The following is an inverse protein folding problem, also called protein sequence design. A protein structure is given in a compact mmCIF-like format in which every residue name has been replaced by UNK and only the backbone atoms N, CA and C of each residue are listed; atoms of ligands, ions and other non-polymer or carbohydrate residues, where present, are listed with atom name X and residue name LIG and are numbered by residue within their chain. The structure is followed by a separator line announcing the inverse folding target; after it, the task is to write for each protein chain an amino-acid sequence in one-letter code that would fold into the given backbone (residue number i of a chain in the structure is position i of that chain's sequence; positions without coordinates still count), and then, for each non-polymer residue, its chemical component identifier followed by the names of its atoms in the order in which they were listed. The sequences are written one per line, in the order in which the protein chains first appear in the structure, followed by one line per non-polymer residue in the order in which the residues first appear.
data_IF_156132732953
#
_entry.id   IF_156132732953
#
_cell.length_a   1.000
_cell.length_b   1.000
_cell.length_c   1.000
_cell.angle_alpha   90.00
_cell.angle_beta   90.00
_cell.angle_gamma   90.00
#
_symmetry.space_group_name_H-M   'P 1'
#
loop_
_entity.id
_entity.type
_entity.pdbx_description
1 polymer ?
#
# COMPACT_ATOMS: atom_id res chain seq x y z
N UNK A 1 -4.85 -27.02 -2.70
CA UNK A 1 -3.97 -26.11 -1.78
C UNK A 1 -3.00 -27.27 -1.78
N UNK A 2 -2.05 -26.90 -1.65
CA UNK A 2 -0.57 -28.12 -1.29
C UNK A 2 -0.56 -28.16 -0.07
N UNK A 3 0.50 -28.59 0.72
CA UNK A 3 1.07 -28.16 2.14
C UNK A 3 2.39 -27.02 2.23
N UNK A 4 2.97 -26.59 0.67
CA UNK A 4 4.06 -26.04 0.47
C UNK A 4 2.45 -24.69 0.16
N UNK A 5 1.83 -24.67 -0.23
CA UNK A 5 0.70 -23.28 -0.82
C UNK A 5 0.12 -22.98 0.33
N UNK A 6 -0.03 -23.56 1.45
CA UNK A 6 -0.75 -23.44 2.09
C UNK A 6 0.28 -22.85 3.62
N UNK A 7 1.87 -23.18 3.67
CA UNK A 7 2.75 -22.57 4.35
C UNK A 7 2.88 -21.25 4.29
N UNK A 8 2.64 -20.81 2.79
CA UNK A 8 2.93 -19.20 1.74
C UNK A 8 1.47 -18.47 2.94
N UNK A 9 0.51 -18.75 3.76
CA UNK A 9 -0.76 -17.87 3.73
C UNK A 9 -0.42 -17.14 4.64
N UNK A 10 0.13 -18.12 6.05
CA UNK A 10 0.04 -17.26 7.38
C UNK A 10 0.50 -15.78 7.55
N UNK A 11 1.70 -15.98 7.03
CA UNK A 11 2.37 -14.44 6.98
C UNK A 11 2.38 -13.32 6.18
N UNK A 12 2.19 -13.98 4.83
CA UNK A 12 1.74 -13.05 4.15
C UNK A 12 0.43 -11.78 3.84
N UNK A 13 -0.52 -13.14 4.67
CA UNK A 13 -2.20 -12.90 4.72
C UNK A 13 -2.23 -11.84 5.88
N UNK A 14 -1.25 -12.28 7.08
CA UNK A 14 -1.89 -11.15 8.77
C UNK A 14 -0.75 -9.68 8.40
N UNK A 15 0.50 -10.27 7.49
CA UNK A 15 1.04 -8.73 6.99
C UNK A 15 0.19 -7.68 6.29
N UNK A 16 -1.00 -8.54 5.54
CA UNK A 16 -1.45 -7.84 4.51
C UNK A 16 -2.73 -7.07 5.81
N UNK A 17 -3.57 -8.14 5.96
CA UNK A 17 -4.90 -7.80 7.03
C UNK A 17 -4.36 -6.44 8.01
N UNK A 18 -2.91 -6.55 8.47
CA UNK A 18 -2.40 -5.82 9.48
C UNK A 18 -1.77 -4.16 8.81
N UNK A 19 -1.67 -4.03 7.44
CA UNK A 19 -1.01 -3.56 6.90
C UNK A 19 -2.72 -2.11 6.34
N UNK A 20 -3.45 -2.97 5.79
CA UNK A 20 -4.57 -2.14 5.22
C UNK A 20 -5.40 -2.04 6.38
N UNK A 21 -6.11 -2.44 7.47
CA UNK A 21 -7.38 -2.05 8.25
C UNK A 21 -6.58 -1.83 9.93
N UNK A 22 -5.32 -2.00 10.41
CA UNK A 22 -4.72 -1.72 11.62
C UNK A 22 -4.94 -0.29 12.05
N UNK A 23 -5.59 0.45 12.36
CA UNK A 23 -5.47 1.93 13.18
C UNK A 23 -4.23 2.20 13.60
N UNK A 24 -3.70 0.86 14.42
CA UNK A 24 -2.59 1.55 15.07
C UNK A 24 -1.38 0.94 13.78
N UNK A 25 -1.12 0.10 13.35
CA UNK A 25 0.23 -0.56 12.57
C UNK A 25 -0.08 -0.76 11.42
N UNK A 26 -1.41 0.17 10.66
CA UNK A 26 -1.38 -0.14 9.32
C UNK A 26 -2.37 1.37 8.45
N UNK A 27 -2.81 0.98 7.77
CA UNK A 27 -3.23 2.31 6.77
C UNK A 27 -4.80 2.90 7.74
N UNK A 28 -5.03 1.76 8.59
CA UNK A 28 -6.09 2.29 9.29
C UNK A 28 -7.80 2.38 7.75
N UNK A 29 -7.56 2.00 6.66
CA UNK A 29 -8.88 1.26 6.29
C UNK A 29 -10.08 0.80 6.92
N UNK A 30 -11.21 0.98 6.89
CA UNK A 30 -12.05 0.25 7.45
C UNK A 30 -12.16 -1.09 6.85
N UNK A 31 -12.48 -2.25 7.98
CA UNK A 31 -12.16 -3.57 7.63
C UNK A 31 -13.58 -3.98 6.76
N UNK A 32 -13.64 -4.64 5.90
CA UNK A 32 -15.23 -5.38 5.11
C UNK A 32 -15.97 -5.90 5.99
N UNK A 33 -15.85 -6.35 6.83
CA UNK A 33 -16.18 -7.41 7.90
C UNK A 33 -17.17 -6.50 9.19
N UNK A 34 -16.58 -5.42 9.41
CA UNK A 34 -16.36 -4.41 10.72
C UNK A 34 -17.84 -3.92 10.41
N UNK A 35 -18.51 -3.85 11.93
CA UNK A 35 -19.87 -2.89 11.89
C UNK A 35 -19.68 -1.28 11.24
N UNK A 36 -18.54 -1.17 11.26
CA UNK A 36 -18.01 0.74 11.55
C UNK A 36 -17.97 0.73 9.54
N UNK A 37 -17.60 -0.29 9.09
CA UNK A 37 -17.10 -0.18 7.59
C UNK A 37 -18.85 -0.17 6.78
N UNK A 38 -19.76 -0.51 7.42
CA UNK A 38 -20.89 -0.37 7.02
C UNK A 38 -21.66 0.58 5.48
N UNK A 39 -21.09 1.38 5.76
CA UNK A 39 -21.29 3.03 4.54
C UNK A 39 -19.60 2.88 4.23
N UNK A 40 -18.83 2.71 4.44
CA UNK A 40 -17.55 2.63 3.85
C UNK A 40 -17.57 3.33 2.77
N UNK A 41 -17.26 3.87 1.60
CA UNK A 41 -16.86 4.32 0.04
C UNK A 41 -15.74 3.24 -0.49
N UNK A 42 -15.14 2.02 -0.53
CA UNK A 42 -14.39 0.61 -0.92
C UNK A 42 -13.98 1.64 -2.09
N UNK A 43 -15.18 2.35 -2.76
CA UNK A 43 -14.94 1.88 -4.61
C UNK A 43 -14.62 3.46 -5.12
N UNK A 44 -14.86 4.14 -4.28
CA UNK A 44 -14.10 5.44 -3.90
C UNK A 44 -12.72 5.75 -4.04
N UNK A 45 -12.61 4.78 -2.96
CA UNK A 45 -11.00 4.21 -2.05
C UNK A 45 -10.15 3.98 -3.07
N UNK A 46 -8.69 4.86 -3.00
CA UNK A 46 -7.64 4.37 -4.06
C UNK A 46 -6.32 4.18 -2.83
N UNK A 47 -5.84 3.32 -3.38
CA UNK A 47 -4.45 2.76 -2.87
C UNK A 47 -3.14 2.76 -4.04
N UNK A 48 -2.39 2.95 -3.38
CA UNK A 48 -0.46 3.16 -3.75
C UNK A 48 0.01 1.59 -3.54
N UNK A 49 0.54 0.78 -4.25
CA UNK A 49 1.30 -0.20 -3.55
C UNK A 49 2.51 -0.46 -3.93
N UNK A 50 3.85 -0.25 -3.85
CA UNK A 50 5.22 0.04 -3.99
C UNK A 50 5.63 -1.54 -3.99
N UNK A 51 6.10 -2.19 -5.14
CA UNK A 51 6.71 -3.52 -4.79
C UNK A 51 5.45 -4.45 -4.72
N UNK A 52 4.77 -4.18 -5.70
CA UNK A 52 3.42 -5.09 -6.07
C UNK A 52 3.43 -6.80 -7.12
N UNK A 53 4.88 -6.78 -7.57
CA UNK A 53 5.27 -7.63 -7.84
C UNK A 53 6.17 -8.66 -6.81
N UNK A 54 6.18 -8.26 -5.39
CA UNK A 54 6.83 -9.34 -4.47
C UNK A 54 5.75 -9.78 -3.71
N UNK A 55 5.86 -11.15 -3.39
CA UNK A 55 5.07 -12.28 -2.71
C UNK A 55 4.12 -11.31 -1.53
N UNK A 56 4.58 -10.33 -1.08
CA UNK A 56 4.13 -9.61 -0.03
C UNK A 56 3.47 -8.54 -0.70
N UNK A 57 4.29 -7.99 -2.16
CA UNK A 57 2.55 -6.83 -2.92
C UNK A 57 1.65 -7.40 -3.41
N UNK A 58 1.63 -9.05 -4.02
CA UNK A 58 1.00 -9.42 -4.74
C UNK A 58 -0.18 -10.26 -3.78
N UNK A 59 -0.49 -10.62 -2.41
CA UNK A 59 -1.48 -10.65 -1.28
C UNK A 59 -1.94 -9.20 -1.36
N UNK A 60 -1.54 -8.29 -1.00
CA UNK A 60 -2.01 -6.92 -0.73
C UNK A 60 -3.07 -6.34 -2.12
N UNK A 61 -2.56 -6.74 -3.09
CA UNK A 61 -3.62 -6.56 -4.80
C UNK A 61 -5.01 -7.29 -4.54
N UNK A 62 -4.14 -8.35 -3.98
CA UNK A 62 -5.44 -9.13 -4.08
C UNK A 62 -6.34 -9.10 -3.05
N UNK A 63 -5.85 -8.23 -1.24
CA UNK A 63 -6.68 -8.03 -0.11
C UNK A 63 -7.39 -6.40 -1.04
N UNK A 64 -7.09 -6.08 -1.46
CA UNK A 64 -7.35 -4.47 -2.10
C UNK A 64 -8.74 -5.21 -2.95
N UNK A 65 -8.50 -5.96 -3.61
CA UNK A 65 -9.79 -6.36 -4.69
C UNK A 65 -10.25 -7.05 -3.84
N UNK A 66 -10.18 -7.37 -2.57
CA UNK A 66 -11.47 -8.49 -2.08
C UNK A 66 -12.02 -7.61 -1.01
N UNK A 67 -11.60 -6.41 -0.56
CA UNK A 67 -11.82 -5.16 0.17
C UNK A 67 -13.17 -4.42 -0.93
N UNK A 68 -12.70 -4.70 -2.14
CA UNK A 68 -13.37 -3.76 -3.09
C UNK A 68 -12.94 -2.40 -3.16
N UNK A 69 -11.72 -2.31 -2.89
CA UNK A 69 -11.10 -0.87 -3.47
C UNK A 69 -11.29 -0.81 -4.76
N UNK A 70 -11.79 0.58 -5.33
CA UNK A 70 -12.00 1.11 -6.54
C UNK A 70 -10.61 1.22 -7.51
N UNK A 71 -9.91 1.69 -6.97
CA UNK A 71 -8.35 2.38 -7.90
C UNK A 71 -7.47 1.27 -6.55
N UNK A 72 -6.40 0.88 -7.85
CA UNK A 72 -5.53 -0.24 -7.04
C UNK A 72 -4.15 -0.11 -7.89
N UNK A 73 -3.41 1.16 -7.46
CA UNK A 73 -2.10 1.64 -8.25
C UNK A 73 -0.86 0.75 -7.63
N UNK A 74 -0.47 -0.24 -8.71
CA UNK A 74 0.83 -1.30 -8.55
C UNK A 74 1.94 -0.24 -9.27
N UNK A 75 3.21 -0.23 -8.15
CA UNK A 75 4.79 0.08 -9.08
C UNK A 75 5.43 -1.05 -8.68
N UNK A 76 5.51 -1.66 -10.18
CA UNK A 76 6.37 -3.28 -9.91
C UNK A 76 7.28 -3.41 -11.08
N UNK A 77 7.27 -4.01 -11.51
CA UNK A 77 8.15 -4.95 -12.94
C UNK A 77 6.19 -4.96 -13.54
N UNK A 78 6.40 -4.34 -15.07
CA UNK A 78 5.01 -4.85 -15.80
C UNK A 78 5.24 -5.95 -15.74
N UNK A 79 4.20 -6.86 -15.28
CA UNK A 79 3.79 -7.75 -14.63
C UNK A 79 2.16 -8.25 -15.33
N UNK A 80 2.14 -9.15 -16.51
CA UNK A 80 0.67 -9.62 -16.50
C UNK A 80 0.04 -10.09 -14.39
N UNK A 81 0.58 -10.58 -14.30
CA UNK A 81 0.02 -11.52 -12.95
C UNK A 81 -0.69 -9.73 -11.99
N UNK A 82 -0.31 -8.72 -12.30
CA UNK A 82 -0.63 -8.06 -11.02
C UNK A 82 -2.05 -7.06 -11.53
N UNK A 83 -2.41 -7.17 -13.12
CA UNK A 83 -3.63 -7.34 -13.37
C UNK A 83 -5.10 -8.52 -12.87
N UNK A 84 -4.21 -9.56 -13.22
CA UNK A 84 -5.01 -11.02 -13.30
C UNK A 84 -5.14 -10.88 -11.65
N UNK A 85 -4.24 -10.58 -10.43
CA UNK A 85 -4.41 -10.33 -8.96
C UNK A 85 -5.68 -8.73 -8.60
N UNK A 86 -5.63 -7.90 -9.69
CA UNK A 86 -7.25 -7.06 -9.12
C UNK A 86 -6.50 -5.66 -9.30
N UNK A 87 -4.98 -5.04 -9.42
CA UNK A 87 -4.51 -3.96 -9.82
C UNK A 87 -5.26 -3.53 -10.71
N UNK A 88 -5.85 -2.19 -10.90
CA UNK A 88 -6.47 -1.15 -12.07
C UNK A 88 -5.09 -0.71 -12.80
N UNK A 89 -4.37 -0.05 -12.20
CA UNK A 89 -2.97 0.28 -12.62
C UNK A 89 -2.10 -0.15 -12.16
N UNK A 90 -0.89 -0.55 -13.55
CA UNK A 90 0.12 -1.52 -12.96
C UNK A 90 1.52 -0.24 -13.92
N UNK A 91 2.20 0.43 -12.87
CA UNK A 91 3.45 1.30 -13.36
C UNK A 91 4.56 0.21 -12.96
N UNK A 92 5.93 1.16 -14.29
CA UNK A 92 6.39 0.52 -14.42
C UNK A 92 7.88 0.93 -12.89
N UNK A 93 8.38 0.20 -12.91
CA UNK A 93 9.65 0.71 -11.54
C UNK A 93 11.17 1.10 -12.04
N UNK A 94 11.04 0.99 -13.21
CA UNK A 94 12.59 1.20 -14.07
C UNK A 94 12.46 2.34 -14.75
N UNK A 95 11.59 3.25 -14.46
CA UNK A 95 11.83 5.03 -15.02
C UNK A 95 12.46 5.44 -13.45
N UNK A 96 12.96 7.03 -13.79
CA UNK A 96 14.18 7.63 -13.01
C UNK A 96 13.12 8.02 -12.11
N UNK A 97 13.16 8.74 -10.62
CA UNK A 97 12.32 8.84 -9.89
C UNK A 97 11.24 10.06 -10.10
N UNK A 98 11.56 10.36 -11.04
CA UNK A 98 10.48 11.82 -10.86
C UNK A 98 9.56 11.53 -12.19
N UNK A 99 9.91 10.50 -13.06
CA UNK A 99 8.96 10.08 -13.93
C UNK A 99 8.11 9.04 -13.00
N UNK A 100 8.52 7.96 -12.30
CA UNK A 100 7.70 7.00 -11.39
C UNK A 100 6.93 8.26 -10.96
N UNK A 101 7.29 8.92 -10.20
CA UNK A 101 6.07 9.55 -9.35
C UNK A 101 5.41 10.95 -9.83
N UNK A 102 5.92 11.19 -10.90
CA UNK A 102 4.18 11.96 -12.25
C UNK A 102 3.71 10.39 -12.77
N UNK A 103 3.83 9.53 -13.05
CA UNK A 103 3.17 8.34 -13.74
C UNK A 103 2.29 8.15 -12.66
N UNK A 104 2.73 7.97 -11.12
CA UNK A 104 1.54 7.55 -10.18
C UNK A 104 0.37 9.22 -10.15
N UNK A 105 1.26 10.19 -10.51
CA UNK A 105 -0.06 11.18 -10.10
C UNK A 105 -0.60 11.51 -10.86
N UNK A 106 -0.61 11.25 -12.04
CA UNK A 106 -1.11 11.12 -13.25
C UNK A 106 -1.98 10.38 -13.15
N UNK A 107 -2.29 9.00 -12.15
CA UNK A 107 -3.37 8.38 -11.96
C UNK A 107 -4.10 9.00 -10.87
N UNK A 108 -3.69 9.24 -9.97
CA UNK A 108 -4.34 9.52 -8.47
C UNK A 108 -4.32 10.93 -7.89
N UNK A 109 -3.74 11.97 -8.92
CA UNK A 109 -4.12 13.19 -9.07
C UNK A 109 -3.25 13.52 -7.46
N UNK A 110 -4.39 14.35 -6.44
CA UNK A 110 -3.87 14.75 -5.62
C UNK A 110 -4.75 14.39 -4.89
N UNK A 111 -5.36 13.32 -4.62
CA UNK A 111 -6.49 12.59 -3.44
C UNK A 111 -5.89 11.19 -3.06
N UNK A 112 -4.43 10.92 -3.49
CA UNK A 112 -3.81 9.77 -2.59
C UNK A 112 -3.83 9.76 -0.91
N UNK A 113 -4.30 9.13 -0.21
CA UNK A 113 -4.39 8.69 0.90
C UNK A 113 -3.59 8.18 1.77
N UNK A 114 -3.47 6.66 1.13
CA UNK A 114 -2.91 5.41 0.95
C UNK A 114 -2.35 4.77 0.05
N UNK A 115 -1.20 4.64 1.09
CA UNK A 115 -0.55 4.36 0.49
C UNK A 115 0.87 2.99 0.96
N UNK A 116 1.20 2.28 0.18
CA UNK A 116 2.09 0.51 1.21
C UNK A 116 2.91 0.79 0.11
N UNK A 117 4.47 0.05 1.02
CA UNK A 117 5.82 0.02 0.50
C UNK A 117 6.05 -1.35 1.02
N UNK A 118 6.13 -2.36 0.09
CA UNK A 118 6.38 -3.48 0.35
C UNK A 118 8.14 -3.90 0.28
N UNK A 119 8.97 -3.08 0.22
CA UNK A 119 10.41 -3.40 -0.70
C UNK A 119 11.19 -2.40 -0.16
N UNK A 120 11.33 -1.53 -0.16
CA UNK A 120 12.12 0.41 -0.22
C UNK A 120 13.09 0.24 1.21
N UNK A 121 13.73 -0.19 1.19
CA UNK A 121 14.61 0.56 2.56
C UNK A 121 14.01 2.04 2.66
N UNK A 122 14.35 2.72 3.94
CA UNK A 122 13.96 4.01 4.34
C UNK A 122 14.14 5.18 3.15
N UNK A 123 15.32 5.34 2.23
CA UNK A 123 15.62 6.32 1.40
C UNK A 123 14.64 6.27 -0.10
N UNK A 124 14.10 4.85 -0.12
CA UNK A 124 13.00 4.81 -1.65
C UNK A 124 11.57 5.44 -1.12
N UNK A 125 11.07 4.93 0.59
CA UNK A 125 9.78 5.12 1.10
C UNK A 125 9.84 6.46 0.62
N UNK A 126 10.91 7.49 0.17
CA UNK A 126 10.03 9.18 -0.20
C UNK A 126 9.43 9.31 -1.44
N UNK A 127 9.27 7.58 -2.29
CA UNK A 127 8.83 7.98 -3.55
C UNK A 127 7.06 7.49 -3.26
N UNK A 128 6.94 6.76 -2.42
CA UNK A 128 5.54 6.62 -1.83
C UNK A 128 4.88 7.92 -0.66
N UNK A 129 5.89 8.27 -0.32
CA UNK A 129 5.76 9.67 0.59
C UNK A 129 5.15 10.54 -0.25
N UNK A 130 5.95 10.93 -1.26
CA UNK A 130 5.61 12.25 -2.46
C UNK A 130 4.29 11.77 -3.12
N UNK A 131 4.03 10.89 -3.75
CA UNK A 131 3.02 10.57 -4.32
C UNK A 131 1.36 10.70 -3.64
N UNK A 132 1.70 10.50 -2.05
CA UNK A 132 0.41 11.29 -1.07
C UNK A 132 -0.03 12.79 -1.67
N UNK A 133 -1.42 13.25 -1.12
CA UNK A 133 -1.80 13.64 -1.13
C UNK A 133 -1.32 15.45 -0.71
N UNK A 134 -1.08 16.28 -1.15
CA UNK A 134 -0.87 17.44 -0.67
C UNK A 134 -1.42 18.12 -0.19
N UNK A 135 -3.07 17.74 -0.51
CA UNK A 135 -4.07 18.43 0.25
C UNK A 135 -5.00 17.87 1.60
N UNK A 136 -4.58 16.45 1.39
CA UNK A 136 -5.11 15.57 2.24
C UNK A 136 -4.15 14.60 3.20
N UNK A 137 -4.38 14.55 4.34
CA UNK A 137 -3.15 14.14 5.56
C UNK A 137 -3.69 12.63 5.13
N UNK A 138 -2.03 12.14 4.29
CA UNK A 138 -1.68 10.91 3.95
C UNK A 138 -0.94 10.07 5.16
N UNK A 139 -0.90 8.56 4.36
CA UNK A 139 -0.58 7.60 5.68
C UNK A 139 -0.09 6.82 4.46
N UNK A 140 1.42 6.31 4.59
CA UNK A 140 2.34 5.67 4.42
C UNK A 140 2.92 4.19 5.44
N UNK A 141 1.97 2.78 5.04
CA UNK A 141 2.71 1.80 5.67
C UNK A 141 3.83 0.82 4.97
N UNK A 142 4.38 0.63 5.74
CA UNK A 142 6.01 0.04 5.22
C UNK A 142 6.34 -1.73 6.24
N UNK A 143 7.10 -2.25 5.19
CA UNK A 143 7.54 -3.57 5.33
C UNK A 143 9.18 -3.56 6.40
N UNK A 144 9.58 -2.75 5.46
CA UNK A 144 11.40 -2.73 5.70
C UNK A 144 11.37 -1.30 6.92
N UNK A 145 11.93 -1.73 7.64
CA UNK A 145 11.71 -1.09 8.85
C UNK A 145 13.48 -0.21 9.39
N UNK A 146 14.20 -0.10 8.36
CA UNK A 146 15.32 0.33 8.56
C UNK A 146 16.06 1.34 8.92
N UNK A 147 14.91 1.87 10.06
CA UNK A 147 15.29 3.45 11.10
C UNK A 147 13.94 4.31 10.42
N UNK A 148 14.22 6.03 10.66
CA UNK A 148 13.26 7.13 10.31
C UNK A 148 13.32 7.08 8.32
N UNK A 149 12.79 7.83 7.72
CA UNK A 149 12.80 8.54 6.57
C UNK A 149 13.13 9.72 6.80
N UNK A 150 13.90 10.24 5.36
CA UNK A 150 14.56 11.59 5.56
C UNK A 150 13.45 12.43 5.14
N UNK A 151 12.76 13.02 6.20
CA UNK A 151 11.01 14.00 5.89
C UNK A 151 12.14 14.80 5.55
N UNK A 152 13.16 15.85 5.15
CA UNK A 152 13.79 16.97 4.40
C UNK A 152 13.46 16.11 2.57
N UNK A 153 13.14 14.93 2.39
CA UNK A 153 13.19 14.90 1.01
C UNK A 153 11.32 14.69 0.51
N UNK A 154 10.84 15.01 1.16
CA UNK A 154 9.53 14.70 1.20
C UNK A 154 8.48 16.17 0.89
N UNK A 155 8.43 16.44 0.21
CA UNK A 155 7.60 17.92 -0.72
C UNK A 155 6.42 17.70 -0.77
N UNK A 156 5.68 19.22 -0.48
CA UNK A 156 4.07 19.29 -0.67
C UNK A 156 3.17 18.64 -0.36
N UNK A 157 3.29 18.00 1.36
CA UNK A 157 2.52 17.41 2.60
C UNK A 157 1.96 18.63 3.25
N UNK A 158 1.39 19.68 2.99
CA UNK A 158 0.62 20.62 3.65
C UNK A 158 -0.09 20.00 4.89
N UNK A 159 -0.69 19.21 4.43
CA UNK A 159 -2.03 18.44 5.20
C UNK A 159 -0.90 17.66 5.99
N UNK A 160 -0.11 17.50 6.33
CA UNK A 160 0.64 16.03 6.74
C UNK A 160 1.03 14.79 6.55
N UNK A 161 1.50 13.70 6.72
CA UNK A 161 1.53 12.59 6.68
C UNK A 161 1.67 11.53 7.92
N UNK A 162 1.66 10.31 7.92
CA UNK A 162 1.92 9.12 9.04
C UNK A 162 2.88 7.99 8.11
N UNK A 163 3.51 7.59 9.18
CA UNK A 163 4.28 6.43 8.59
C UNK A 163 3.89 5.46 9.45
N UNK A 164 4.04 4.09 9.04
CA UNK A 164 3.01 2.83 9.77
C UNK A 164 4.20 1.94 9.84
N UNK A 165 4.72 1.45 10.92
CA UNK A 165 5.41 0.31 10.70
C UNK A 165 4.62 -1.45 10.98
N UNK A 166 4.63 -2.01 9.81
CA UNK A 166 3.97 -2.59 9.86
C UNK A 166 4.39 -4.40 10.32
N UNK A 167 4.27 -4.75 11.64
CA UNK A 167 4.60 -6.05 12.06
C UNK A 167 3.60 -7.07 11.67
N UNK A 168 2.92 -8.24 11.17
CA UNK A 168 2.75 -9.47 10.74
C UNK A 168 2.44 -10.52 11.94
N UNK A 169 2.41 -10.00 12.99
CA UNK A 169 2.34 -11.24 14.12
C UNK A 169 0.80 -11.00 14.70
N UNK A 170 0.01 -12.47 14.44
CA UNK A 170 -1.00 -12.77 15.01
C UNK A 170 -0.96 -12.53 16.33
N UNK A 171 -0.20 -12.64 17.02
CA UNK A 171 -0.17 -12.54 18.77
C UNK A 171 -0.37 -11.15 18.95
N UNK A 172 -0.08 -9.99 18.32
CA UNK A 172 -0.53 -8.69 18.49
C UNK A 172 -1.85 -8.26 17.74
N UNK A 173 -2.45 -9.30 17.38
CA UNK A 173 -4.09 -8.87 16.57
C UNK A 173 -4.65 -9.98 16.82
N UNK A 174 -5.34 -10.72 17.97
CA UNK A 174 -5.87 -11.28 18.57
C UNK A 174 -7.37 -11.34 17.74
#
# INVERSE_FOLDING_TARGET
MSDDEAATLPTNTIASLVSFFSSLNGLGILAPWSVEAKDFDYASTTVLIIGGGSNCGKFRVQLAKLAGIGTIVVVGGVDIESKIYGATHVLDRHGEYNEVLEWIRTVVGDDLQYAFDAINAPPGQILALNALSNTKKGTLARLVLMGPVDESMVVGKNAGFKVKDVMGSSQLHP
#
